data_IF_095691099681
#
_entry.id   IF_095691099681
#
_cell.length_a   1.000
_cell.length_b   1.000
_cell.length_c   1.000
_cell.angle_alpha   90.00
_cell.angle_beta   90.00
_cell.angle_gamma   90.00
#
_symmetry.space_group_name_H-M   'P 1'
#
loop_
_entity.id
_entity.type
_entity.pdbx_description
1 polymer ?
#
# COMPACT_ATOMS: atom_id res chain seq x y z
N UNK A 1 -13.06 -24.23 -9.68
CA UNK A 1 -12.38 -23.61 -7.78
C UNK A 1 -12.99 -23.30 -7.29
N UNK A 2 -14.70 -22.17 -7.42
CA UNK A 2 -15.17 -21.89 -6.87
C UNK A 2 -15.08 -21.50 -4.99
N UNK A 3 -13.65 -20.61 -4.90
CA UNK A 3 -13.37 -20.03 -3.93
C UNK A 3 -13.66 -18.83 -3.81
N UNK A 4 -14.45 -17.89 -2.44
CA UNK A 4 -14.85 -16.73 -3.24
C UNK A 4 -13.97 -15.58 -2.66
N UNK A 5 -12.65 -16.14 -1.65
CA UNK A 5 -11.48 -15.31 -0.89
C UNK A 5 -10.54 -16.34 -0.81
N UNK A 6 -9.37 -15.39 -0.61
CA UNK A 6 -7.94 -16.51 -0.88
C UNK A 6 -7.17 -15.90 0.31
N UNK A 7 -6.08 -14.78 0.20
CA UNK A 7 -6.14 -14.16 0.90
C UNK A 7 -6.20 -13.22 2.25
N UNK A 8 -7.45 -12.83 1.57
CA UNK A 8 -8.28 -11.54 2.74
C UNK A 8 -9.39 -12.03 2.39
N UNK A 9 -10.66 -11.72 2.84
CA UNK A 9 -11.81 -11.77 2.75
C UNK A 9 -12.27 -10.20 2.26
N UNK A 10 -13.63 -10.06 1.85
CA UNK A 10 -14.24 -8.34 1.45
C UNK A 10 -14.35 -7.98 2.46
N UNK A 11 -15.08 -8.73 3.98
CA UNK A 11 -15.35 -8.35 4.85
C UNK A 11 -14.12 -7.31 5.85
N UNK A 12 -13.08 -7.75 5.55
CA UNK A 12 -12.06 -7.50 6.24
C UNK A 12 -10.97 -6.14 5.19
N UNK A 13 -11.08 -6.37 4.00
CA UNK A 13 -10.99 -5.33 3.20
C UNK A 13 -11.65 -4.29 3.08
N UNK A 14 -12.52 -3.91 3.63
CA UNK A 14 -13.50 -2.91 3.07
C UNK A 14 -13.77 -2.57 4.42
N UNK A 15 -13.00 -2.87 5.69
CA UNK A 15 -12.86 -2.55 7.19
C UNK A 15 -12.48 -1.60 7.35
N UNK A 16 -13.18 -1.04 8.54
CA UNK A 16 -11.84 0.75 9.54
C UNK A 16 -10.83 0.14 9.90
N UNK A 17 -10.19 -1.31 9.66
CA UNK A 17 -9.24 -1.71 9.78
C UNK A 17 -8.35 -2.18 8.50
N UNK A 18 -9.01 -1.74 7.49
CA UNK A 18 -7.80 -1.55 6.19
C UNK A 18 -7.29 -0.32 6.06
N UNK A 19 -6.26 -0.36 6.03
CA UNK A 19 -5.36 0.41 5.88
C UNK A 19 -4.25 0.63 4.62
N UNK A 20 -4.61 -0.41 3.56
CA UNK A 20 -4.43 -0.33 2.70
C UNK A 20 -3.99 0.28 1.10
N UNK A 21 -5.13 0.69 1.12
CA UNK A 21 -4.94 2.05 0.18
C UNK A 21 -3.96 3.43 0.66
N UNK A 22 -4.13 3.41 1.73
CA UNK A 22 -2.86 4.29 2.83
C UNK A 22 -1.64 3.51 1.87
N UNK A 23 -1.34 3.00 2.45
CA UNK A 23 -0.26 1.65 2.11
C UNK A 23 0.24 2.36 0.69
N UNK A 24 -0.70 1.71 -0.16
CA UNK A 24 -0.66 2.31 -1.77
C UNK A 24 -0.37 3.84 -2.07
N UNK A 25 -0.71 4.81 -1.73
CA UNK A 25 -0.46 5.73 -1.69
C UNK A 25 1.20 6.51 -0.89
N UNK A 26 1.41 5.96 0.14
CA UNK A 26 2.87 6.05 0.64
C UNK A 26 3.92 5.51 -0.51
N UNK A 27 3.59 5.02 -1.15
CA UNK A 27 4.73 4.33 -2.10
C UNK A 27 5.32 5.25 -2.86
N UNK A 28 4.39 6.13 -3.30
CA UNK A 28 5.05 7.20 -3.84
C UNK A 28 5.70 7.89 -3.28
N UNK A 29 5.36 8.85 -1.94
CA UNK A 29 6.14 9.72 -1.04
C UNK A 29 7.46 8.74 -0.50
N UNK A 30 7.57 7.60 -0.32
CA UNK A 30 8.16 6.62 -0.12
C UNK A 30 9.72 6.79 -1.07
N UNK A 31 9.43 6.75 -2.23
CA UNK A 31 9.82 6.06 -3.70
C UNK A 31 10.53 8.10 -3.85
N UNK A 32 9.50 9.28 -3.85
CA UNK A 32 10.10 10.81 -3.88
C UNK A 32 10.95 10.70 -2.29
N UNK A 33 11.10 10.36 -1.16
CA UNK A 33 11.85 10.77 -0.56
C UNK A 33 13.79 9.55 -0.37
N UNK A 34 13.40 8.60 -1.55
CA UNK A 34 14.49 7.62 -2.02
C UNK A 34 14.68 8.76 -2.94
N UNK A 35 14.55 9.25 -4.05
CA UNK A 35 14.78 9.74 -5.10
C UNK A 35 15.37 11.17 -4.31
N UNK A 36 15.18 11.95 -3.53
CA UNK A 36 15.71 13.09 -3.12
C UNK A 36 16.78 12.95 -2.02
N UNK A 37 16.85 11.84 -1.21
CA UNK A 37 18.08 11.51 -0.32
C UNK A 37 19.22 11.23 -1.56
N UNK A 38 18.90 10.47 -2.89
CA UNK A 38 20.11 9.42 -3.33
C UNK A 38 20.21 10.26 -4.53
N UNK A 39 19.47 11.39 -5.64
CA UNK A 39 19.97 12.06 -6.59
C UNK A 39 20.10 13.88 -6.23
N UNK A 40 19.46 13.80 -5.17
CA UNK A 40 19.74 15.55 -4.85
C UNK A 40 20.38 16.17 -3.85
N UNK A 41 21.15 15.08 -2.94
CA UNK A 41 21.77 15.18 -1.92
C UNK A 41 22.92 15.52 -1.92
N UNK A 42 23.29 15.96 -2.98
CA UNK A 42 25.14 16.59 -3.08
C UNK A 42 25.38 18.33 -3.58
#
# INVERSE_FOLDING_TARGET
FGLKELEVTDDVFESDASIDFDQAENRMHTIKALMVATMTAL
#
